data_IF_479679349589
#
_entry.id   IF_479679349589
#
_cell.length_a   1.000
_cell.length_b   1.000
_cell.length_c   1.000
_cell.angle_alpha   90.00
_cell.angle_beta   90.00
_cell.angle_gamma   90.00
#
_symmetry.space_group_name_H-M   'P 1'
#
loop_
_entity.id
_entity.type
_entity.pdbx_description
1 polymer ?
#
# COMPACT_ATOMS: atom_id res chain seq x y z
N UNK A 1 3.07 -3.34 -46.99
CA UNK A 1 2.31 -4.77 -46.37
C UNK A 1 2.90 -4.77 -44.76
N UNK A 2 4.17 -5.15 -44.84
CA UNK A 2 5.10 -5.41 -43.73
C UNK A 2 4.98 -3.95 -42.94
N UNK A 3 5.25 -2.74 -43.20
CA UNK A 3 5.43 -2.01 -42.07
C UNK A 3 3.89 -1.85 -41.70
N UNK A 4 2.63 -1.59 -42.16
CA UNK A 4 1.28 -1.51 -41.69
C UNK A 4 1.15 -2.67 -40.66
N UNK A 5 1.43 -3.69 -40.53
CA UNK A 5 1.33 -4.64 -39.64
C UNK A 5 2.20 -4.69 -38.23
N UNK A 6 3.35 -3.74 -38.80
CA UNK A 6 4.52 -3.73 -37.48
C UNK A 6 3.71 -3.12 -36.71
N UNK A 7 3.38 -1.70 -37.07
CA UNK A 7 2.65 -0.74 -36.09
C UNK A 7 1.65 -0.56 -35.73
N UNK A 8 0.68 -1.31 -36.59
CA UNK A 8 -0.42 -2.03 -35.59
C UNK A 8 -0.49 -3.15 -34.87
N UNK A 9 0.51 -4.15 -34.69
CA UNK A 9 0.98 -4.77 -33.62
C UNK A 9 1.31 -4.19 -32.17
N UNK A 10 2.33 -3.09 -32.91
CA UNK A 10 2.84 -2.02 -31.56
C UNK A 10 1.34 -1.22 -30.38
N UNK A 11 0.34 -0.85 -31.57
CA UNK A 11 -0.66 -0.17 -31.17
C UNK A 11 -1.64 -0.95 -30.12
N UNK A 12 -1.62 -2.49 -30.97
CA UNK A 12 -2.70 -3.14 -30.02
C UNK A 12 -1.80 -3.79 -28.82
N UNK A 13 -0.47 -3.94 -28.57
CA UNK A 13 0.56 -4.13 -27.63
C UNK A 13 -0.29 -2.96 -26.53
N UNK A 14 0.57 -1.85 -26.77
CA UNK A 14 -0.03 -0.67 -25.87
C UNK A 14 -1.05 -0.70 -25.60
N UNK A 15 -2.14 -0.32 -25.62
CA UNK A 15 -3.77 -0.51 -25.97
C UNK A 15 -4.20 -1.69 -24.77
N UNK A 16 -3.05 -2.87 -25.37
CA UNK A 16 -4.10 -4.07 -23.98
C UNK A 16 -2.69 -4.02 -22.82
N UNK A 17 -1.79 -3.85 -22.83
CA UNK A 17 -0.53 -3.41 -21.75
C UNK A 17 -1.36 -1.85 -20.45
N UNK A 18 -2.16 -1.20 -21.13
CA UNK A 18 -2.17 -0.17 -20.56
C UNK A 18 -3.34 -0.39 -19.91
N UNK A 19 -4.18 -1.15 -20.28
CA UNK A 19 -5.76 -1.54 -20.00
C UNK A 19 -5.02 -2.79 -18.38
N UNK A 20 -4.45 -3.73 -19.04
CA UNK A 20 -4.12 -4.26 -17.48
C UNK A 20 -3.44 -3.98 -16.74
N UNK A 21 -2.11 -2.74 -16.80
CA UNK A 21 -1.68 -2.40 -16.30
C UNK A 21 -2.54 -1.16 -15.09
N UNK A 22 -3.43 -0.45 -15.91
CA UNK A 22 -4.59 -0.05 -15.00
C UNK A 22 -5.13 -0.68 -13.58
N UNK A 23 -5.73 -1.68 -14.07
CA UNK A 23 -6.32 -2.60 -13.20
C UNK A 23 -5.75 -3.32 -12.43
N UNK A 24 -4.13 -3.71 -12.54
CA UNK A 24 -3.17 -4.27 -11.68
C UNK A 24 -2.81 -3.21 -10.72
N UNK A 25 -2.81 -1.95 -11.06
CA UNK A 25 -2.21 -0.57 -10.58
C UNK A 25 -3.54 -0.26 -9.18
N UNK A 26 -4.59 -0.92 -9.73
CA UNK A 26 -5.28 -0.71 -8.67
C UNK A 26 -5.57 -1.59 -7.72
N UNK A 27 -5.15 -2.71 -8.03
CA UNK A 27 -5.32 -3.75 -7.03
C UNK A 27 -4.13 -3.59 -5.91
N UNK A 28 -2.81 -3.14 -6.42
CA UNK A 28 -1.63 -2.37 -5.81
C UNK A 28 -1.69 -1.41 -5.07
N UNK A 29 -2.78 -0.54 -5.06
CA UNK A 29 -2.71 0.85 -4.13
C UNK A 29 -4.07 -0.29 -3.25
N UNK A 30 -5.00 -0.64 -3.28
CA UNK A 30 -5.62 -1.35 -2.10
C UNK A 30 -4.57 -2.45 -1.41
N UNK A 31 -3.40 -2.76 -1.94
CA UNK A 31 -2.77 -3.51 -1.09
C UNK A 31 -2.10 -2.54 -0.08
N UNK A 32 -1.75 -1.61 -0.66
CA UNK A 32 -0.88 -0.82 -0.16
C UNK A 32 -1.84 0.23 0.94
N UNK A 33 -2.87 0.43 0.34
CA UNK A 33 -3.77 1.33 1.34
C UNK A 33 -3.93 -0.12 2.56
N UNK A 34 -4.04 -1.58 2.51
CA UNK A 34 -4.14 -2.80 3.47
C UNK A 34 -2.79 -2.44 4.53
N UNK A 35 -1.59 -2.29 3.60
CA UNK A 35 -0.59 -2.42 4.49
C UNK A 35 -0.63 -1.18 5.37
N UNK A 36 -0.65 -0.10 4.59
CA UNK A 36 -0.28 1.58 5.48
C UNK A 36 -1.38 1.22 6.86
N UNK A 37 -2.75 0.38 6.22
CA UNK A 37 -3.72 0.00 7.79
C UNK A 37 -3.44 -0.58 8.73
N UNK A 38 -2.42 -1.18 8.39
CA UNK A 38 -1.79 -2.65 9.48
C UNK A 38 -0.82 -1.55 10.01
N UNK A 39 0.01 -1.42 9.59
CA UNK A 39 1.01 -0.16 9.76
C UNK A 39 0.54 0.74 11.11
N UNK A 40 -0.29 1.16 10.80
CA UNK A 40 -1.16 2.31 11.65
C UNK A 40 -1.47 1.59 12.62
N UNK A 41 -2.19 0.20 12.72
CA UNK A 41 -2.66 -0.25 14.25
C UNK A 41 -1.61 -1.33 14.85
N UNK A 42 -0.40 -1.37 14.07
CA UNK A 42 0.22 -2.63 14.64
C UNK A 42 1.49 -2.54 14.90
N UNK A 43 1.90 -1.12 14.00
CA UNK A 43 3.39 -0.51 13.88
C UNK A 43 4.21 -1.21 13.02
N UNK A 44 3.62 -1.71 12.37
CA UNK A 44 4.49 -2.82 11.41
C UNK A 44 4.06 -3.08 10.21
N UNK A 45 4.35 -3.58 8.92
CA UNK A 45 3.79 -4.49 7.49
C UNK A 45 3.75 -5.73 7.76
N UNK A 46 2.49 -6.24 7.33
CA UNK A 46 2.49 -7.71 7.21
C UNK A 46 3.14 -8.57 5.56
N UNK A 47 3.25 -9.18 6.07
CA UNK A 47 4.04 -10.29 4.67
C UNK A 47 3.16 -11.51 4.14
N UNK A 48 2.06 -11.38 5.11
CA UNK A 48 1.42 -12.67 4.62
C UNK A 48 0.32 -12.41 4.39
N UNK A 49 -0.53 -12.88 3.12
CA UNK A 49 -1.91 -12.28 2.81
C UNK A 49 -3.19 -12.87 3.62
N UNK A 50 -2.95 -14.01 4.13
CA UNK A 50 -4.31 -14.63 5.22
C UNK A 50 -4.53 -14.00 6.54
N UNK A 51 -2.94 -13.35 6.86
CA UNK A 51 -3.11 -12.66 8.40
C UNK A 51 -3.61 -11.46 7.60
N UNK A 52 -3.06 -10.80 6.55
CA UNK A 52 -3.79 -9.04 6.58
C UNK A 52 -5.31 -9.38 5.71
N UNK A 53 -5.77 -10.06 5.10
CA UNK A 53 -7.28 -10.28 4.82
C UNK A 53 -7.65 -10.48 6.44
N UNK A 54 -7.42 -11.75 7.22
CA UNK A 54 -7.94 -11.49 8.48
C UNK A 54 -7.80 -9.74 9.41
N UNK A 55 -6.70 -9.34 9.45
CA UNK A 55 -6.31 -8.10 9.97
C UNK A 55 -7.98 -6.70 9.51
N UNK A 56 -8.07 -6.87 8.03
CA UNK A 56 -8.97 -5.96 7.39
C UNK A 56 -10.24 -6.65 8.23
N UNK A 57 -10.49 -7.88 8.13
CA UNK A 57 -12.02 -8.41 8.51
C UNK A 57 -11.83 -8.29 10.43
N UNK A 58 -10.96 -7.92 11.20
CA UNK A 58 -11.26 -8.17 12.59
C UNK A 58 -10.68 -6.98 13.17
N UNK A 59 -10.11 -5.97 12.62
CA UNK A 59 -9.53 -5.09 13.55
C UNK A 59 -9.83 -3.52 13.26
N UNK A 60 -9.83 -2.49 13.88
CA UNK A 60 -10.38 -1.36 14.13
C UNK A 60 -9.53 -0.12 14.39
N UNK A 61 -9.74 0.59 13.31
CA UNK A 61 -9.05 2.20 13.89
C UNK A 61 -9.53 3.04 15.01
N UNK A 62 -8.66 3.40 16.03
CA UNK A 62 -8.99 4.13 16.95
C UNK A 62 -9.12 5.56 16.50
N UNK A 63 -10.36 6.29 16.66
CA UNK A 63 -10.55 7.54 16.43
C UNK A 63 -9.97 8.61 17.66
N UNK A 64 -9.12 9.24 17.68
CA UNK A 64 -9.03 10.10 18.96
C UNK A 64 -9.17 11.59 18.12
N UNK A 65 -8.95 12.19 19.41
CA UNK A 65 -9.78 13.96 19.47
C UNK A 65 -7.71 14.19 19.76
N UNK A 66 -7.40 14.72 19.30
CA UNK A 66 -6.28 15.90 19.98
C UNK A 66 -6.74 16.74 20.48
N UNK A 67 -6.70 17.57 21.55
CA UNK A 67 -6.58 18.90 21.94
C UNK A 67 -5.48 19.73 23.07
N UNK A 68 -5.25 20.93 22.98
CA UNK A 68 -4.30 20.80 24.16
C UNK A 68 -4.77 21.74 24.99
N UNK A 69 -4.08 21.34 26.47
CA UNK A 69 -4.60 21.77 27.33
C UNK A 69 -3.64 22.69 27.96
N UNK A 70 -3.95 23.53 29.04
CA UNK A 70 -2.75 24.21 30.06
C UNK A 70 -3.10 23.63 31.52
N UNK A 71 -2.60 22.94 32.10
CA UNK A 71 -2.01 22.44 33.36
C UNK A 71 -1.23 23.22 34.57
N UNK A 72 -1.60 23.45 35.70
CA UNK A 72 -0.43 24.17 36.78
C UNK A 72 0.39 22.60 36.56
N UNK A 73 1.66 23.17 37.05
CA UNK A 73 2.95 22.81 37.36
C UNK A 73 3.16 22.44 38.37
N UNK A 74 2.51 21.61 39.01
CA UNK A 74 2.50 21.63 40.82
C UNK A 74 4.56 21.66 41.13
N UNK A 75 5.02 21.15 40.59
CA UNK A 75 6.81 21.36 40.65
C UNK A 75 6.92 23.12 40.49
N UNK A 76 6.90 22.84 39.06
CA UNK A 76 7.06 24.95 39.27
C UNK A 76 6.49 25.66 39.99
N UNK A 77 5.16 25.36 40.29
CA UNK A 77 4.65 26.30 41.23
C UNK A 77 5.29 25.98 42.57
N UNK A 78 5.55 25.25 42.98
CA UNK A 78 6.63 24.56 44.22
C UNK A 78 7.44 25.45 44.84
N UNK A 79 8.57 25.18 43.62
CA UNK A 79 10.16 25.99 43.45
C UNK A 79 9.44 27.72 43.12
N UNK A 80 8.77 28.14 42.31
CA UNK A 80 8.80 29.47 42.50
C UNK A 80 7.52 30.35 43.27
N UNK A 81 7.11 29.72 43.83
CA UNK A 81 6.06 30.27 44.85
C UNK A 81 4.68 30.89 44.19
N UNK A 82 4.16 30.76 42.62
CA UNK A 82 3.39 31.39 41.91
C UNK A 82 2.94 30.38 40.62
N UNK A 83 1.83 30.42 40.98
CA UNK A 83 1.58 29.43 39.96
C UNK A 83 1.80 29.68 38.77
N UNK A 84 2.59 28.54 38.11
CA UNK A 84 3.10 28.32 37.30
C UNK A 84 2.08 27.28 36.15
N UNK A 85 1.85 27.53 34.94
CA UNK A 85 1.23 26.56 33.88
C UNK A 85 2.16 25.51 33.06
N UNK A 86 1.92 23.98 32.36
CA UNK A 86 2.14 24.02 31.30
C UNK A 86 1.14 23.15 30.46
N UNK A 87 1.81 23.54 29.30
CA UNK A 87 0.97 22.89 28.13
C UNK A 87 0.68 21.51 27.69
N UNK A 88 0.14 20.55 27.63
CA UNK A 88 -0.23 19.43 27.75
C UNK A 88 -1.07 19.05 26.62
N UNK A 89 -0.94 17.54 26.02
CA UNK A 89 -2.09 17.45 24.94
C UNK A 89 -2.44 16.14 25.44
N UNK A 90 -4.06 16.49 25.48
CA UNK A 90 -4.91 15.91 25.43
C UNK A 90 -5.32 14.68 24.75
N UNK A 91 -5.43 13.50 24.11
CA UNK A 91 -5.82 12.85 23.34
C UNK A 91 -7.19 11.76 23.88
N UNK A 92 -8.42 11.93 23.30
CA UNK A 92 -9.10 11.45 23.64
C UNK A 92 -10.12 10.54 22.50
N UNK A 93 -10.12 9.65 23.16
CA UNK A 93 -10.70 8.29 22.12
C UNK A 93 -12.13 8.77 21.98
N UNK A 94 -12.62 9.06 20.86
CA UNK A 94 -14.04 8.95 20.21
C UNK A 94 -14.34 7.77 20.28
N UNK A 95 -14.11 6.78 19.68
CA UNK A 95 -14.23 5.46 19.29
C UNK A 95 -13.42 4.84 18.06
N UNK A 96 -14.08 3.70 17.83
CA UNK A 96 -13.81 2.85 16.63
C UNK A 96 -14.80 2.75 15.20
N UNK A 97 -13.96 2.60 14.27
CA UNK A 97 -13.87 1.95 13.17
C UNK A 97 -13.55 0.87 12.20
N UNK A 98 -14.57 -0.16 11.91
CA UNK A 98 -13.64 -1.06 11.60
C UNK A 98 -12.92 -0.76 10.21
N UNK A 99 -11.70 -1.29 10.07
CA UNK A 99 -10.87 -1.30 9.18
C UNK A 99 -11.61 -1.27 7.60
N UNK A 100 -12.26 -2.78 7.80
CA UNK A 100 -12.61 -3.34 6.38
C UNK A 100 -13.80 -2.13 5.56
N UNK A 101 -14.36 -1.52 6.47
CA UNK A 101 -15.45 -0.32 6.50
C UNK A 101 -14.86 0.82 6.07
N UNK A 102 -13.76 1.20 6.62
CA UNK A 102 -12.87 2.77 6.41
C UNK A 102 -12.57 2.46 5.11
N UNK A 103 -11.79 1.24 4.52
CA UNK A 103 -11.26 1.23 3.31
C UNK A 103 -12.08 0.26 2.01
N UNK A 104 -12.54 -0.20 2.42
CA UNK A 104 -13.57 -1.23 0.97
C UNK A 104 -14.70 -0.74 1.44
N UNK A 105 -15.57 -0.69 2.17
CA UNK A 105 -16.83 -0.19 2.77
C UNK A 105 -17.51 -1.71 2.91
N UNK A 106 -18.75 -1.63 1.64
CA UNK A 106 -19.47 -2.70 1.71
C UNK A 106 -18.64 -3.94 0.26
N UNK A 107 -17.57 -3.42 -0.31
CA UNK A 107 -17.05 -3.93 -1.53
C UNK A 107 -16.04 -5.03 -1.00
N UNK A 108 -16.52 -6.62 -1.05
CA UNK A 108 -15.56 -7.50 -0.61
C UNK A 108 -14.16 -7.64 -1.11
N UNK A 109 -13.75 -6.82 -2.61
CA UNK A 109 -12.53 -6.78 -3.45
C UNK A 109 -11.12 -7.35 -2.27
N UNK A 110 -11.25 -6.43 -1.36
CA UNK A 110 -9.95 -7.06 -0.34
C UNK A 110 -9.69 -8.17 -0.43
N UNK A 111 -11.09 -9.63 -0.70
CA UNK A 111 -10.66 -11.05 -0.47
C UNK A 111 -9.87 -11.47 -1.66
N UNK A 112 -9.72 -10.56 -3.01
CA UNK A 112 -9.27 -10.78 -4.38
C UNK A 112 -8.46 -10.06 -4.60
N UNK A 113 -8.11 -8.92 -3.90
CA UNK A 113 -6.90 -8.49 -4.32
C UNK A 113 -5.56 -8.55 -4.21
N UNK A 114 -5.32 -9.58 -3.51
CA UNK A 114 -4.29 -10.58 -3.88
C UNK A 114 -3.87 -11.24 -5.37
N UNK A 115 -4.95 -11.68 -5.76
CA UNK A 115 -4.63 -12.04 -7.20
C UNK A 115 -4.35 -11.45 -8.11
N UNK A 116 -3.41 -11.98 -9.45
CA UNK A 116 -3.56 -11.02 -10.43
C UNK A 116 -4.63 -10.93 -11.34
N UNK A 117 -5.31 -9.96 -11.43
CA UNK A 117 -6.45 -9.90 -12.08
C UNK A 117 -6.93 -10.19 -13.69
N UNK A 118 -5.56 -10.72 -14.54
CA UNK A 118 -5.23 -10.88 -15.77
C UNK A 118 -5.00 -12.33 -15.72
N UNK A 119 -4.71 -12.89 -14.58
CA UNK A 119 -4.74 -14.37 -15.00
C UNK A 119 -5.83 -15.23 -14.79
N UNK A 120 -5.62 -16.24 -15.23
CA UNK A 120 -7.04 -17.40 -14.69
C UNK A 120 -6.42 -18.12 -13.58
N UNK A 121 -5.10 -18.24 -13.78
CA UNK A 121 -4.40 -19.81 -12.75
C UNK A 121 -4.61 -19.20 -11.15
N UNK A 122 -5.26 -18.42 -11.07
CA UNK A 122 -5.41 -17.77 -9.23
C UNK A 122 -3.81 -17.29 -8.49
N UNK A 123 -2.77 -16.91 -9.44
CA UNK A 123 -1.10 -16.53 -9.22
C UNK A 123 -1.45 -15.15 -8.63
N UNK A 124 -0.57 -15.18 -7.14
CA UNK A 124 -1.02 -14.02 -5.95
C UNK A 124 0.16 -13.04 -7.15
N UNK A 125 -0.21 -11.34 -5.96
CA UNK A 125 1.33 -10.53 -5.98
C UNK A 125 2.24 -11.08 -5.19
N UNK A 126 3.08 -11.02 -5.47
CA UNK A 126 4.54 -11.08 -4.29
C UNK A 126 4.35 -10.03 -3.15
N UNK A 127 4.39 -10.59 -2.08
CA UNK A 127 4.21 -9.65 -1.18
C UNK A 127 5.43 -9.75 -0.15
N UNK A 128 6.30 -8.65 0.40
CA UNK A 128 7.29 -9.17 1.56
C UNK A 128 7.13 -7.88 2.63
N UNK A 129 7.52 -8.08 3.53
CA UNK A 129 7.88 -7.45 4.32
C UNK A 129 9.09 -7.21 5.31
N UNK A 130 9.08 -6.00 6.05
CA UNK A 130 10.81 -6.45 6.95
C UNK A 130 10.78 -4.93 7.33
N UNK A 131 12.50 -5.23 8.14
CA UNK A 131 12.43 -3.78 8.96
C UNK A 131 13.85 -3.27 7.92
N UNK A 132 13.96 -2.22 7.21
CA UNK A 132 15.07 -1.44 7.45
C UNK A 132 15.93 -1.13 8.42
N UNK A 133 17.29 -1.48 8.79
CA UNK A 133 18.34 -0.55 9.85
C UNK A 133 18.86 0.47 8.90
N UNK A 134 18.36 2.09 8.95
CA UNK A 134 19.00 2.88 8.65
C UNK A 134 19.56 4.38 9.81
N UNK A 135 20.99 4.36 9.54
CA UNK A 135 21.30 5.39 10.64
C UNK A 135 20.54 4.64 12.38
N UNK A 136 20.93 3.14 12.50
CA UNK A 136 20.72 3.17 14.16
C UNK A 136 18.62 3.01 13.97
N UNK A 137 17.83 3.68 13.22
CA UNK A 137 16.75 3.53 13.00
C UNK A 137 16.28 2.25 12.75
N UNK A 138 14.92 1.60 12.57
CA UNK A 138 15.02 0.34 12.17
C UNK A 138 12.85 0.97 11.40
N UNK A 139 13.10 1.42 10.68
CA UNK A 139 12.00 1.60 9.44
C UNK A 139 11.21 0.27 8.67
N UNK A 140 9.82 0.18 9.66
CA UNK A 140 9.56 -0.63 8.42
C UNK A 140 9.28 -0.20 7.37
N UNK A 141 9.23 -1.37 6.66
CA UNK A 141 9.19 -1.64 4.78
C UNK A 141 8.25 -2.99 4.15
N UNK A 142 7.55 -2.42 3.30
CA UNK A 142 6.93 -3.41 2.38
C UNK A 142 6.96 -3.36 1.07
N UNK A 143 6.86 -4.61 0.09
CA UNK A 143 6.88 -4.50 -1.51
C UNK A 143 5.82 -5.61 -1.65
N UNK A 144 5.18 -5.07 -2.74
CA UNK A 144 4.13 -5.60 -3.12
C UNK A 144 4.21 -5.77 -4.90
N UNK A 145 4.68 -6.53 -5.46
CA UNK A 145 4.72 -6.73 -6.81
C UNK A 145 4.69 -7.84 -8.03
N UNK A 146 4.50 -7.34 -9.14
CA UNK A 146 4.22 -8.74 -10.28
C UNK A 146 5.08 -8.24 -11.57
N UNK A 147 5.44 -9.42 -11.85
CA UNK A 147 6.40 -9.43 -12.79
C UNK A 147 5.76 -9.09 -14.43
N UNK A 148 6.70 -7.87 -15.45
CA UNK A 148 5.80 -7.58 -16.54
C UNK A 148 5.39 -8.82 -17.54
N UNK A 149 6.12 -9.90 -17.52
CA UNK A 149 6.75 -11.09 -18.25
C UNK A 149 4.90 -11.66 -18.07
N UNK A 150 4.94 -11.98 -16.45
CA UNK A 150 3.40 -12.49 -16.40
C UNK A 150 2.47 -12.25 -16.78
N UNK A 151 2.58 -10.94 -16.39
CA UNK A 151 0.89 -10.20 -16.57
C UNK A 151 1.06 -9.93 -18.47
N UNK A 152 2.06 -10.28 -19.20
CA UNK A 152 2.07 -9.86 -20.84
C UNK A 152 2.47 -11.03 -21.09
N UNK A 153 2.31 -12.43 -20.71
CA UNK A 153 2.80 -13.46 -21.30
C UNK A 153 1.98 -14.14 -22.51
N UNK A 154 0.94 -13.87 -22.72
CA UNK A 154 0.89 -13.96 -24.29
C UNK A 154 0.79 -12.88 -25.19
N UNK A 155 1.66 -12.28 -25.20
CA UNK A 155 2.40 -11.57 -26.00
C UNK A 155 3.33 -11.24 -27.04
N UNK A 156 3.87 -10.53 -27.88
CA UNK A 156 4.80 -10.70 -28.45
C UNK A 156 6.06 -11.02 -27.54
N UNK A 157 7.13 -11.71 -27.35
CA UNK A 157 8.70 -11.47 -26.49
C UNK A 157 9.07 -10.49 -26.91
N UNK A 158 9.29 -9.62 -27.94
CA UNK A 158 10.29 -9.19 -28.25
C UNK A 158 9.78 -7.66 -27.46
N UNK A 159 8.33 -7.15 -27.81
CA UNK A 159 7.77 -6.01 -27.56
C UNK A 159 7.76 -6.43 -25.87
N UNK A 160 7.66 -7.28 -24.97
CA UNK A 160 7.69 -7.80 -23.53
C UNK A 160 9.10 -7.46 -22.98
N UNK A 161 9.88 -7.93 -23.63
CA UNK A 161 11.76 -7.53 -23.33
C UNK A 161 11.53 -5.96 -23.26
N UNK A 162 11.32 -5.40 -24.45
CA UNK A 162 11.74 -4.01 -24.41
C UNK A 162 11.36 -3.25 -23.47
N UNK A 163 9.83 -3.89 -22.86
CA UNK A 163 9.01 -3.52 -21.89
C UNK A 163 9.62 -3.41 -20.73
N UNK A 164 9.88 -4.46 -20.61
CA UNK A 164 10.83 -4.79 -19.31
C UNK A 164 12.22 -3.80 -18.94
N UNK A 165 12.65 -3.44 -20.36
CA UNK A 165 13.82 -2.71 -19.56
C UNK A 165 13.46 -0.85 -19.94
N UNK A 166 12.17 -1.04 -19.49
CA UNK A 166 11.89 0.52 -19.46
C UNK A 166 12.37 0.90 -18.17
N UNK A 167 12.39 1.86 -18.10
CA UNK A 167 12.49 2.74 -16.85
C UNK A 167 11.67 3.55 -16.38
N UNK A 168 10.87 3.10 -15.41
CA UNK A 168 9.91 4.32 -14.92
C UNK A 168 9.72 5.49 -13.65
N UNK A 169 9.84 6.52 -14.06
CA UNK A 169 9.56 7.63 -12.68
C UNK A 169 8.29 7.32 -11.95
N UNK A 170 7.41 6.81 -12.31
CA UNK A 170 6.10 6.69 -11.08
C UNK A 170 5.90 4.82 -10.87
N UNK A 171 6.70 4.44 -10.20
CA UNK A 171 6.48 3.13 -9.83
C UNK A 171 6.34 1.84 -10.70
N UNK A 172 6.65 2.36 -11.85
CA UNK A 172 6.88 1.03 -13.11
C UNK A 172 7.99 1.04 -13.33
N UNK A 173 8.52 0.26 -12.38
CA UNK A 173 10.19 0.40 -12.45
C UNK A 173 10.59 -0.95 -13.27
N UNK A 174 11.79 -1.06 -14.09
CA UNK A 174 12.31 -2.35 -15.15
C UNK A 174 10.96 -3.51 -15.33
N UNK A 175 11.43 -4.40 -14.87
CA UNK A 175 11.11 -5.71 -15.52
C UNK A 175 9.63 -6.27 -14.26
N UNK A 176 9.09 -5.31 -13.60
CA UNK A 176 8.40 -5.80 -12.51
C UNK A 176 7.40 -4.42 -12.22
N UNK A 177 5.82 -4.34 -11.75
CA UNK A 177 5.02 -3.45 -11.21
C UNK A 177 5.57 -3.42 -9.73
N UNK A 178 5.52 -2.30 -9.17
CA UNK A 178 5.39 -2.74 -7.65
C UNK A 178 4.54 -1.30 -6.92
N UNK A 179 4.72 -1.62 -5.53
CA UNK A 179 4.36 -0.52 -4.70
C UNK A 179 5.16 -0.78 -2.86
#
# INVERSE_FOLDING_TARGET
YITFMSIYGEIQFNQLKEKRYKVVIENLKDIRDAELAHRTVTGRFEGNWDSLVKFIETEKFTITQRRDSTIIDKELTRLYGVDTTKDIVIIDTLGFVPVKDSLFGADPRYKTMMDIPTLEDGQKFELKAGVLEQNGTNIPVFEASVSKKILLYDQDKNLVDLESEVKSVEGVNGPSLKV
#
